data_IF_091525857474
#
_entry.id   IF_091525857474
#
_cell.length_a   1.000
_cell.length_b   1.000
_cell.length_c   1.000
_cell.angle_alpha   90.00
_cell.angle_beta   90.00
_cell.angle_gamma   90.00
#
_symmetry.space_group_name_H-M   'P 1'
#
loop_
_entity.id
_entity.type
_entity.pdbx_description
1 polymer ?
#
# COMPACT_ATOMS: atom_id res chain seq x y z
N UNK A 1 12.09 9.79 1.49
CA UNK A 1 11.48 8.86 0.87
C UNK A 1 11.51 7.00 1.17
N UNK A 2 12.89 6.22 0.95
CA UNK A 2 12.61 4.95 0.91
C UNK A 2 12.52 4.65 2.35
N UNK A 3 13.70 5.02 3.83
CA UNK A 3 12.86 4.73 4.66
C UNK A 3 11.78 5.09 5.24
N UNK A 4 11.63 6.48 4.92
CA UNK A 4 10.02 7.23 5.49
C UNK A 4 8.85 6.24 5.20
N UNK A 5 8.86 5.35 3.61
CA UNK A 5 7.90 4.86 2.77
C UNK A 5 7.91 3.50 4.35
N UNK A 6 8.96 2.88 4.35
CA UNK A 6 9.09 1.52 5.24
C UNK A 6 8.58 2.11 6.80
N UNK A 7 9.08 2.97 7.57
CA UNK A 7 8.61 3.49 8.35
C UNK A 7 7.02 3.63 8.37
N UNK A 8 6.52 4.40 7.41
CA UNK A 8 4.96 4.84 7.28
C UNK A 8 3.84 3.25 7.80
N UNK A 9 4.54 2.24 6.38
CA UNK A 9 3.75 0.90 5.76
C UNK A 9 4.06 -0.09 7.56
N UNK A 10 5.30 -0.20 7.86
CA UNK A 10 5.27 -0.67 8.89
C UNK A 10 4.75 0.04 10.49
N UNK A 11 4.36 1.32 10.34
CA UNK A 11 3.34 1.81 11.71
C UNK A 11 2.04 1.40 11.61
N UNK A 12 1.92 1.49 10.18
CA UNK A 12 -0.12 1.05 9.98
C UNK A 12 -0.09 -0.66 9.96
N UNK A 13 1.10 -1.60 9.51
CA UNK A 13 1.25 -3.16 9.36
C UNK A 13 2.42 -3.49 10.22
N UNK A 14 2.59 -3.27 11.30
CA UNK A 14 3.80 -3.90 12.10
C UNK A 14 4.07 -5.32 12.03
N UNK A 15 2.93 -6.18 11.25
CA UNK A 15 3.61 -7.60 11.14
C UNK A 15 4.19 -8.07 10.15
N UNK A 16 4.20 -6.90 9.19
CA UNK A 16 5.31 -6.86 7.87
C UNK A 16 6.64 -7.52 8.29
N UNK A 17 7.09 -6.74 9.66
CA UNK A 17 8.76 -6.67 9.45
C UNK A 17 8.64 -7.14 11.03
N UNK A 18 9.93 -7.75 11.71
CA UNK A 18 10.11 -8.12 13.18
C UNK A 18 10.93 -6.89 13.22
N UNK A 19 10.47 -6.09 14.77
CA UNK A 19 11.24 -5.23 14.84
C UNK A 19 12.34 -4.99 14.98
N UNK A 20 13.12 -6.07 14.62
CA UNK A 20 14.87 -6.11 14.48
C UNK A 20 14.73 -6.08 12.97
N UNK A 21 14.00 -6.80 12.49
CA UNK A 21 14.37 -6.52 10.96
C UNK A 21 13.49 -5.32 10.23
N UNK A 22 12.38 -4.44 11.00
CA UNK A 22 12.44 -3.05 10.67
C UNK A 22 13.44 -1.74 11.01
N UNK A 23 14.04 -2.33 12.12
CA UNK A 23 15.26 -1.75 12.53
C UNK A 23 16.64 -1.91 12.47
N UNK A 24 16.98 -2.62 11.67
CA UNK A 24 18.07 -2.57 10.58
C UNK A 24 17.77 -2.38 9.26
N UNK A 25 16.58 -2.41 8.49
CA UNK A 25 16.15 -1.78 7.54
C UNK A 25 16.14 -0.29 7.13
N UNK A 26 15.35 0.34 8.64
CA UNK A 26 15.45 1.89 8.96
C UNK A 26 16.91 2.25 8.77
N UNK A 27 17.64 1.56 9.92
CA UNK A 27 19.46 2.16 10.30
C UNK A 27 19.99 2.04 8.90
N UNK A 28 20.28 0.94 7.90
CA UNK A 28 20.74 0.80 7.03
C UNK A 28 20.33 2.03 5.78
N UNK A 29 19.43 2.44 5.87
CA UNK A 29 18.64 3.19 4.84
C UNK A 29 19.11 4.75 4.82
N UNK A 30 18.90 4.48 6.63
CA UNK A 30 19.66 6.56 6.96
C UNK A 30 21.25 6.35 6.83
N UNK A 31 21.87 5.41 7.34
CA UNK A 31 23.05 5.17 7.07
C UNK A 31 23.53 5.25 6.04
N UNK A 32 23.36 4.57 4.72
CA UNK A 32 23.62 5.13 3.62
C UNK A 32 23.23 6.37 3.13
N UNK A 33 22.02 6.63 3.18
CA UNK A 33 22.15 8.44 3.07
C UNK A 33 23.31 8.99 3.19
N UNK A 34 23.52 9.18 5.22
CA UNK A 34 24.03 9.59 5.86
C UNK A 34 25.78 9.73 5.08
N UNK A 35 25.98 8.74 4.97
CA UNK A 35 27.17 8.34 4.31
C UNK A 35 27.56 9.11 2.68
N UNK A 36 26.50 8.76 2.05
CA UNK A 36 26.34 9.25 0.47
C UNK A 36 26.22 10.95 0.51
N UNK A 37 25.84 11.73 1.20
CA UNK A 37 25.45 13.17 1.69
C UNK A 37 26.70 13.72 2.16
N UNK A 38 27.79 12.76 3.01
CA UNK A 38 28.76 13.22 3.53
C UNK A 38 30.45 12.90 2.41
N UNK A 39 29.71 12.29 1.01
CA UNK A 39 30.67 11.81 -0.17
C UNK A 39 30.75 13.26 -0.90
N UNK A 40 28.88 13.35 -1.30
CA UNK A 40 28.64 14.73 -2.60
C UNK A 40 29.01 15.78 -2.44
N UNK A 41 29.41 16.49 -1.14
CA UNK A 41 29.88 17.92 -0.43
C UNK A 41 30.99 18.01 -0.15
N UNK A 42 31.74 18.68 -1.00
CA UNK A 42 33.15 19.41 -0.33
C UNK A 42 33.08 21.00 -0.25
N UNK A 43 32.99 21.33 1.27
CA UNK A 43 32.85 21.04 2.32
C UNK A 43 31.80 20.02 2.54
N UNK A 44 31.07 18.80 3.84
CA UNK A 44 30.40 18.30 3.63
C UNK A 44 29.35 19.68 4.73
N UNK A 45 28.28 19.13 4.15
CA UNK A 45 27.19 20.43 4.99
C UNK A 45 26.55 19.53 5.99
N UNK A 46 26.96 20.51 7.20
CA UNK A 46 26.73 19.30 8.40
C UNK A 46 25.42 19.82 8.91
N UNK A 47 24.31 20.81 8.09
CA UNK A 47 23.26 21.32 8.72
C UNK A 47 22.33 20.40 8.05
N UNK A 48 22.73 19.60 6.73
CA UNK A 48 22.25 18.44 6.06
C UNK A 48 22.25 16.97 6.62
N UNK A 49 23.44 16.92 7.18
CA UNK A 49 23.42 15.37 7.74
C UNK A 49 22.64 15.19 8.92
N UNK A 50 22.54 16.19 9.92
CA UNK A 50 22.18 16.62 11.41
C UNK A 50 21.11 16.25 11.58
N UNK A 51 19.82 16.33 10.98
CA UNK A 51 18.70 15.95 11.00
C UNK A 51 18.37 14.38 11.00
N UNK A 52 19.74 13.50 9.91
CA UNK A 52 19.34 12.57 9.75
C UNK A 52 20.34 11.41 11.00
N UNK A 53 20.92 11.90 11.74
CA UNK A 53 21.63 11.69 12.88
C UNK A 53 20.71 11.88 14.41
N UNK A 54 19.92 12.73 14.22
CA UNK A 54 19.05 12.75 15.29
C UNK A 54 18.46 11.49 15.57
N UNK A 55 17.73 11.59 13.87
CA UNK A 55 16.49 10.36 13.77
C UNK A 55 17.16 9.39 14.05
N UNK A 56 18.46 8.33 13.73
CA UNK A 56 18.84 7.45 13.75
C UNK A 56 19.29 7.16 15.41
N UNK A 57 19.62 8.46 16.22
CA UNK A 57 19.39 8.13 17.35
C UNK A 57 18.27 7.91 18.28
N UNK A 58 16.80 8.58 17.67
CA UNK A 58 15.49 8.13 18.29
C UNK A 58 14.95 6.85 18.02
N UNK A 59 16.07 6.65 16.21
CA UNK A 59 15.27 5.00 16.00
C UNK A 59 16.48 3.76 16.97
N UNK A 60 17.57 4.13 17.15
CA UNK A 60 18.39 3.22 18.03
C UNK A 60 17.35 3.35 19.81
N UNK A 61 17.35 4.26 20.11
CA UNK A 61 16.83 4.45 21.51
C UNK A 61 15.83 4.11 21.73
N UNK A 62 14.54 3.81 20.87
CA UNK A 62 13.78 2.66 20.39
C UNK A 62 13.61 1.22 20.87
N UNK A 63 15.07 0.97 19.82
CA UNK A 63 15.33 -0.34 20.34
C UNK A 63 16.15 -0.73 21.25
N UNK A 64 16.61 -0.05 22.15
CA UNK A 64 17.42 -0.35 23.32
C UNK A 64 16.45 -1.13 24.55
N UNK A 65 15.58 -0.52 24.56
CA UNK A 65 13.73 -1.06 25.48
C UNK A 65 14.07 -2.58 25.46
N UNK A 66 14.40 -3.22 24.80
CA UNK A 66 13.92 -4.50 24.71
C UNK A 66 15.14 -5.30 25.15
N UNK A 67 16.02 -4.59 25.94
CA UNK A 67 17.23 -5.69 26.82
C UNK A 67 18.53 -5.80 26.13
N UNK A 68 18.87 -5.15 24.51
CA UNK A 68 19.99 -5.20 23.53
C UNK A 68 20.80 -4.06 23.33
N UNK A 69 20.72 -3.02 25.09
CA UNK A 69 21.31 -1.55 24.96
C UNK A 69 22.36 -2.13 24.49
N UNK A 70 23.17 -2.69 25.37
CA UNK A 70 24.83 -2.57 25.67
C UNK A 70 25.63 -2.54 24.14
N UNK A 71 25.38 -3.58 23.10
CA UNK A 71 26.22 -3.91 21.84
C UNK A 71 26.13 -2.86 21.00
N UNK A 72 24.36 -2.62 21.06
CA UNK A 72 23.62 -1.41 20.12
C UNK A 72 24.39 -0.01 20.07
N UNK A 73 24.33 0.66 21.53
CA UNK A 73 24.83 1.82 21.95
C UNK A 73 26.65 1.88 21.43
N UNK A 74 27.56 0.78 21.50
CA UNK A 74 28.90 1.14 21.43
C UNK A 74 28.69 0.99 19.64
N UNK A 75 27.69 0.17 18.79
CA UNK A 75 28.26 0.50 17.64
C UNK A 75 27.37 1.72 17.04
N UNK A 76 26.20 2.09 18.09
CA UNK A 76 25.68 3.68 17.34
C UNK A 76 27.05 4.59 17.62
N UNK A 77 27.92 4.40 18.92
CA UNK A 77 28.54 5.93 19.02
C UNK A 77 29.82 5.51 18.26
N UNK A 78 30.36 4.40 17.96
CA UNK A 78 30.97 4.16 16.48
C UNK A 78 30.48 4.86 15.46
N UNK A 79 29.00 4.75 14.74
CA UNK A 79 29.09 5.37 13.85
C UNK A 79 29.18 6.79 14.04
N UNK A 80 28.17 7.29 15.15
CA UNK A 80 28.43 8.45 15.10
C UNK A 80 30.49 9.59 14.95
N UNK A 81 30.89 8.60 15.92
CA UNK A 81 32.65 8.69 15.60
C UNK A 81 32.68 9.30 14.21
N UNK A 82 32.52 8.14 13.31
CA UNK A 82 32.85 7.99 12.04
C UNK A 82 32.15 9.47 11.53
N UNK A 83 30.93 9.02 11.29
CA UNK A 83 30.24 10.39 10.70
C UNK A 83 30.89 11.61 11.14
N UNK A 84 31.31 11.94 12.76
CA UNK A 84 31.66 13.50 12.63
C UNK A 84 32.73 13.68 12.27
N UNK A 85 34.04 12.26 12.52
CA UNK A 85 35.32 12.37 11.81
C UNK A 85 35.07 12.83 10.20
N UNK A 86 34.25 12.41 9.52
CA UNK A 86 33.91 12.51 7.91
C UNK A 86 33.48 13.82 7.58
N UNK A 87 32.85 14.15 8.59
CA UNK A 87 32.09 15.60 8.57
C UNK A 87 33.61 16.79 8.66
N UNK A 88 34.29 16.75 9.61
CA UNK A 88 35.17 17.24 10.03
C UNK A 88 36.53 17.59 9.30
N UNK A 89 37.29 16.13 8.82
CA UNK A 89 38.06 16.22 8.51
C UNK A 89 38.48 15.42 6.58
N UNK A 90 38.63 16.55 5.97
CA UNK A 90 38.91 16.23 4.51
C UNK A 90 39.90 15.12 4.13
N UNK A 91 40.66 14.76 4.72
CA UNK A 91 41.83 13.84 4.69
C UNK A 91 41.20 12.16 5.05
N UNK A 92 40.90 12.38 6.19
CA UNK A 92 39.88 11.05 7.24
C UNK A 92 38.70 10.46 6.05
N UNK A 93 37.87 11.35 5.12
CA UNK A 93 36.95 11.69 4.57
C UNK A 93 37.56 10.90 3.17
N UNK A 94 38.45 11.28 2.45
CA UNK A 94 39.16 10.59 1.30
C UNK A 94 39.72 9.89 1.47
N UNK A 95 40.06 9.18 2.86
CA UNK A 95 40.81 8.15 3.07
C UNK A 95 39.86 6.81 3.08
N UNK A 96 38.50 6.98 3.84
CA UNK A 96 37.46 6.37 4.12
C UNK A 96 36.90 6.13 2.67
N UNK A 97 36.64 6.72 1.81
CA UNK A 97 36.19 6.59 0.64
C UNK A 97 36.94 5.64 -0.25
N UNK A 98 38.09 5.37 -0.17
CA UNK A 98 38.95 4.36 -0.48
C UNK A 98 38.78 3.21 0.00
N UNK A 99 38.37 2.79 1.40
CA UNK A 99 37.74 1.68 1.91
C UNK A 99 36.50 1.35 1.77
N UNK A 100 35.66 2.45 1.50
CA UNK A 100 34.24 2.60 1.86
C UNK A 100 33.59 0.98 1.25
N UNK A 101 34.08 0.92 -0.17
CA UNK A 101 33.31 -0.09 -0.72
C UNK A 101 33.82 -1.62 -0.61
N UNK A 102 34.85 -1.89 0.88
CA UNK A 102 35.28 -2.92 1.47
C UNK A 102 34.13 -2.59 3.10
N UNK A 103 34.01 -1.99 3.22
CA UNK A 103 33.37 -1.86 4.54
C UNK A 103 31.82 -1.84 4.46
N UNK A 104 31.61 -1.11 3.22
CA UNK A 104 29.97 -0.67 3.53
C UNK A 104 29.60 -0.93 1.46
N UNK A 105 30.72 -2.16 1.32
CA UNK A 105 30.05 -3.09 0.55
C UNK A 105 29.26 -4.29 -0.01
N UNK A 106 29.76 -5.12 -0.89
CA UNK A 106 28.45 -5.81 -1.20
C UNK A 106 27.57 -6.50 -0.07
N UNK A 107 28.30 -6.73 1.00
CA UNK A 107 27.81 -7.53 1.81
C UNK A 107 26.78 -6.47 2.65
N UNK A 108 26.94 -5.23 2.26
CA UNK A 108 25.71 -4.36 3.50
C UNK A 108 24.57 -4.08 2.58
N UNK A 109 25.13 -3.91 1.01
CA UNK A 109 23.97 -3.80 -0.05
C UNK A 109 23.36 -5.21 -0.72
N UNK A 110 23.48 -6.34 -0.38
CA UNK A 110 22.66 -7.56 -0.12
C UNK A 110 22.24 -7.24 1.02
N UNK A 111 22.71 -7.03 2.43
CA UNK A 111 21.59 -7.22 3.54
C UNK A 111 20.77 -6.59 3.45
N UNK A 112 20.84 -4.81 2.80
CA UNK A 112 19.67 -4.24 2.08
C UNK A 112 18.74 -4.59 1.34
N UNK A 113 19.28 -5.12 0.49
CA UNK A 113 18.16 -5.47 -0.76
C UNK A 113 17.33 -6.88 -0.55
N UNK A 114 18.17 -7.42 0.64
CA UNK A 114 17.40 -8.53 1.19
C UNK A 114 16.74 -8.69 2.04
N UNK A 115 16.52 -7.26 3.14
CA UNK A 115 15.83 -6.64 3.93
C UNK A 115 14.21 -6.16 3.46
N UNK A 116 14.96 -5.32 2.04
CA UNK A 116 13.38 -4.85 1.23
C UNK A 116 12.93 -5.52 0.43
N UNK A 117 13.06 -6.72 -0.22
CA UNK A 117 12.82 -7.67 -0.93
C UNK A 117 11.72 -8.29 -0.10
N UNK A 118 12.45 -8.87 0.93
CA UNK A 118 11.66 -9.72 2.16
C UNK A 118 9.92 -8.85 2.62
N UNK A 119 10.62 -7.56 2.89
CA UNK A 119 9.33 -6.38 2.94
C UNK A 119 8.10 -6.30 2.21
N UNK A 120 9.14 -5.93 0.66
CA UNK A 120 7.91 -5.95 -0.50
C UNK A 120 6.98 -7.43 -0.96
N UNK A 121 7.65 -8.05 -0.64
CA UNK A 121 7.28 -9.23 -1.12
C UNK A 121 5.93 -9.95 -0.08
N UNK A 122 6.23 -9.29 1.70
CA UNK A 122 4.86 -9.12 2.44
C UNK A 122 4.18 -8.18 2.23
N UNK A 123 5.02 -7.30 2.21
CA UNK A 123 3.62 -5.91 1.70
C UNK A 123 2.85 -6.60 0.41
N UNK A 124 3.25 -7.33 -0.69
CA UNK A 124 2.46 -7.66 -1.58
C UNK A 124 1.23 -8.79 -0.95
N UNK A 125 1.75 -9.52 -0.17
CA UNK A 125 0.49 -10.30 0.42
C UNK A 125 -0.21 -9.95 1.18
N UNK A 126 -0.10 -9.02 1.85
CA UNK A 126 -0.61 -8.20 2.86
C UNK A 126 -1.86 -7.37 1.54
N UNK A 127 -1.43 -6.99 0.24
CA UNK A 127 -2.30 -6.34 -0.73
C UNK A 127 -3.09 -7.83 -1.60
N UNK A 128 -4.58 -7.56 -0.87
CA UNK A 128 -5.16 -8.88 -1.67
C UNK A 128 -5.42 -8.98 -3.25
N UNK A 129 -5.12 -9.70 -4.00
CA UNK A 129 -5.50 -9.62 -5.42
C UNK A 129 -7.14 -9.20 -5.46
N UNK A 130 -7.09 -8.14 -5.41
CA UNK A 130 -8.49 -7.28 -5.09
C UNK A 130 -9.50 -8.26 -6.88
N UNK A 131 -10.46 -8.19 -6.98
CA UNK A 131 -11.29 -8.23 -8.16
C UNK A 131 -11.79 -6.59 -8.03
N UNK A 132 -11.95 -6.64 -9.25
CA UNK A 132 -12.96 -4.95 -9.21
C UNK A 132 -13.91 -4.65 -8.86
N UNK A 133 -14.67 -5.95 -8.36
CA UNK A 133 -15.70 -5.56 -7.27
C UNK A 133 -15.45 -5.18 -5.68
N UNK A 134 -14.40 -6.18 -5.55
CA UNK A 134 -13.62 -5.86 -4.10
C UNK A 134 -12.92 -4.34 -4.37
N UNK A 135 -12.40 -4.12 -4.78
CA UNK A 135 -12.04 -2.27 -5.63
C UNK A 135 -13.16 -1.83 -5.20
N UNK A 136 -14.16 -1.91 -5.75
CA UNK A 136 -15.45 -1.25 -5.86
C UNK A 136 -16.00 -1.19 -4.89
N UNK A 137 -16.32 -1.95 -3.96
CA UNK A 137 -16.73 -1.82 -2.39
C UNK A 137 -15.69 -1.35 -1.57
N UNK A 138 -14.37 -1.34 -1.72
CA UNK A 138 -14.08 -0.12 -0.88
C UNK A 138 -14.10 1.02 -0.95
N UNK A 139 -13.86 1.32 -2.63
CA UNK A 139 -14.25 2.41 -3.41
C UNK A 139 -15.73 3.24 -2.66
N UNK A 140 -16.30 2.63 -2.58
CA UNK A 140 -18.15 2.87 -2.68
C UNK A 140 -17.93 3.51 -0.75
N UNK A 141 -17.13 3.14 0.11
CA UNK A 141 -17.51 3.48 1.23
C UNK A 141 -16.56 4.44 1.58
N UNK A 142 -15.61 5.36 0.72
CA UNK A 142 -14.68 6.13 1.04
C UNK A 142 -13.98 7.13 0.23
N UNK A 143 -13.99 8.56 0.03
CA UNK A 143 -13.26 9.32 0.02
C UNK A 143 -12.95 10.20 -1.29
N UNK A 144 -13.18 11.79 -1.36
CA UNK A 144 -12.77 12.36 -2.24
C UNK A 144 -11.72 12.48 -3.28
N UNK A 145 -10.69 11.49 -2.94
CA UNK A 145 -9.12 11.27 -3.52
C UNK A 145 -9.21 10.35 -4.67
N UNK A 146 -10.71 9.73 -4.48
CA UNK A 146 -10.59 8.71 -4.97
C UNK A 146 -11.28 9.16 -6.84
N UNK A 147 -12.31 10.25 -6.43
CA UNK A 147 -12.37 11.16 -7.73
C UNK A 147 -11.44 11.70 -8.38
N UNK A 148 -9.97 12.11 -7.99
CA UNK A 148 -9.09 12.25 -8.74
C UNK A 148 -8.44 11.30 -9.58
N UNK A 149 -8.57 10.26 -8.83
CA UNK A 149 -7.60 8.64 -9.22
C UNK A 149 -8.36 8.39 -10.26
N UNK A 150 -9.59 8.60 -10.54
CA UNK A 150 -10.70 7.78 -11.05
C UNK A 150 -11.27 8.80 -12.71
N UNK A 151 -10.71 9.96 -12.10
CA UNK A 151 -10.60 11.41 -13.45
C UNK A 151 -9.30 11.08 -14.11
N UNK A 152 -8.09 10.37 -13.20
CA UNK A 152 -7.00 10.24 -14.18
C UNK A 152 -7.23 8.97 -14.83
N UNK A 153 -7.58 7.59 -14.43
CA UNK A 153 -7.95 6.49 -14.73
C UNK A 153 -8.71 6.74 -16.64
N UNK A 154 -10.01 7.57 -16.41
CA UNK A 154 -10.55 7.80 -17.33
C UNK A 154 -10.05 9.09 -18.76
N UNK A 155 -8.89 9.45 -18.53
CA UNK A 155 -8.49 10.79 -18.93
C UNK A 155 -6.79 9.44 -19.69
N UNK A 156 -6.12 8.20 -19.69
CA UNK A 156 -5.36 7.37 -19.62
C UNK A 156 -5.49 6.35 -20.79
N UNK A 157 -4.62 7.11 -21.99
CA UNK A 157 -4.46 6.27 -23.32
C UNK A 157 -3.80 5.27 -22.96
N UNK A 158 -3.11 4.85 -21.79
CA UNK A 158 -2.12 3.84 -21.13
C UNK A 158 -3.24 2.61 -20.71
N UNK A 159 -4.18 2.97 -20.14
CA UNK A 159 -5.03 1.76 -19.95
C UNK A 159 -6.10 1.23 -21.23
N UNK A 160 -5.64 1.92 -22.02
CA UNK A 160 -6.40 1.49 -23.48
C UNK A 160 -5.37 0.61 -24.47
N UNK A 161 -4.07 0.75 -24.17
CA UNK A 161 -2.87 0.04 -24.36
C UNK A 161 -2.81 -1.22 -24.17
N UNK A 162 -2.48 -0.68 -22.88
CA UNK A 162 -2.62 -2.28 -21.86
C UNK A 162 -3.83 -3.42 -22.20
N UNK A 163 -4.81 -2.59 -22.18
CA UNK A 163 -6.37 -3.87 -22.56
C UNK A 163 -6.08 -4.14 -24.50
N UNK A 164 -5.93 -3.49 -24.74
CA UNK A 164 -5.13 -3.82 -26.26
C UNK A 164 -4.50 -4.84 -26.48
N UNK A 165 -3.09 -4.87 -25.15
CA UNK A 165 -1.93 -5.75 -25.48
C UNK A 165 -2.72 -7.02 -25.12
N UNK A 166 -3.47 -6.87 -23.82
CA UNK A 166 -4.02 -8.17 -23.13
C UNK A 166 -5.28 -8.70 -24.08
N UNK A 167 -6.27 -7.73 -24.73
CA UNK A 167 -7.16 -8.72 -25.47
C UNK A 167 -5.98 -9.45 -27.04
N UNK A 168 -5.06 -9.18 -27.35
CA UNK A 168 -3.97 -9.84 -28.45
C UNK A 168 -3.92 -11.23 -28.51
N UNK A 169 -3.37 -10.95 -26.63
CA UNK A 169 -2.76 -12.02 -25.81
C UNK A 169 -3.74 -12.98 -25.69
N UNK A 170 -4.95 -12.73 -25.31
CA UNK A 170 -6.01 -13.60 -24.86
C UNK A 170 -7.30 -12.93 -25.48
N UNK A 171 -7.35 -13.07 -26.56
CA UNK A 171 -9.05 -13.24 -27.04
C UNK A 171 -10.27 -13.11 -26.28
N UNK A 172 -11.37 -12.97 -25.44
CA UNK A 172 -12.17 -12.81 -24.45
C UNK A 172 -12.95 -14.06 -25.25
N UNK A 173 -12.53 -15.12 -25.17
CA UNK A 173 -14.15 -16.38 -25.21
C UNK A 173 -15.62 -15.66 -25.18
N UNK A 174 -16.35 -15.28 -25.78
CA UNK A 174 -17.43 -14.62 -26.18
C UNK A 174 -18.50 -15.30 -26.45
N UNK A 175 -18.83 -16.29 -25.38
CA UNK A 175 -19.84 -17.47 -25.19
C UNK A 175 -20.89 -16.50 -24.41
N UNK A 176 -21.78 -15.62 -25.10
CA UNK A 176 -22.24 -14.22 -24.47
C UNK A 176 -24.02 -15.33 -24.02
N UNK A 177 -23.79 -15.62 -23.18
CA UNK A 177 -24.78 -16.09 -22.89
C UNK A 177 -26.09 -14.63 -22.62
N UNK A 178 -26.85 -14.26 -23.90
CA UNK A 178 -27.56 -13.09 -24.41
C UNK A 178 -28.07 -12.62 -22.57
N UNK A 179 -27.31 -11.24 -22.14
CA UNK A 179 -28.20 -10.48 -21.07
C UNK A 179 -27.90 -9.27 -21.81
N UNK A 180 -29.22 -9.68 -23.24
CA UNK A 180 -29.08 -7.95 -23.56
C UNK A 180 -29.77 -7.34 -22.84
N UNK A 181 -28.80 -6.30 -22.24
CA UNK A 181 -29.55 -5.02 -21.32
C UNK A 181 -30.63 -4.28 -22.07
N UNK A 182 -31.92 -4.88 -22.44
CA UNK A 182 -32.77 -3.96 -22.73
C UNK A 182 -33.50 -3.05 -22.26
N UNK A 183 -33.29 -2.99 -20.67
CA UNK A 183 -33.84 -1.98 -19.78
C UNK A 183 -33.03 -1.08 -19.69
N UNK A 184 -31.86 -0.90 -20.39
CA UNK A 184 -31.32 0.10 -20.00
C UNK A 184 -31.51 1.62 -21.22
N UNK A 185 -31.81 0.92 -22.37
CA UNK A 185 -32.05 1.55 -23.83
C UNK A 185 -33.91 2.15 -23.49
N UNK A 186 -34.35 0.82 -22.95
CA UNK A 186 -35.48 0.96 -22.81
C UNK A 186 -35.88 1.98 -21.50
N UNK A 187 -35.53 2.99 -20.75
CA UNK A 187 -35.23 3.24 -19.88
C UNK A 187 -34.68 4.78 -20.19
N UNK A 188 -34.02 4.63 -21.27
CA UNK A 188 -33.91 6.58 -21.62
C UNK A 188 -34.57 6.36 -22.45
N UNK A 189 -35.13 5.95 -23.19
CA UNK A 189 -36.08 6.37 -24.18
C UNK A 189 -37.22 6.68 -23.68
N UNK A 190 -37.94 6.64 -22.26
CA UNK A 190 -38.81 7.11 -20.95
C UNK A 190 -37.96 8.71 -20.67
N UNK A 191 -38.17 8.88 -21.96
CA UNK A 191 -37.95 10.89 -21.24
C UNK A 191 -38.85 11.60 -22.24
N UNK A 192 -39.72 11.95 -21.33
CA UNK A 192 -40.95 13.30 -21.19
C UNK A 192 -42.18 12.64 -22.22
N UNK A 193 -42.96 12.06 -21.88
CA UNK A 193 -44.66 12.46 -21.87
C UNK A 193 -44.64 13.79 -21.21
N UNK A 194 -44.51 14.43 -21.89
CA UNK A 194 -45.62 15.99 -21.63
C UNK A 194 -46.64 15.34 -20.53
N UNK A 195 -46.73 15.65 -19.49
CA UNK A 195 -48.13 15.87 -18.37
C UNK A 195 -49.38 16.45 -19.24
N UNK A 196 -50.52 15.42 -19.45
CA UNK A 196 -51.96 15.31 -19.24
C UNK A 196 -52.15 15.11 -18.18
N UNK A 197 -52.41 15.81 -17.61
CA UNK A 197 -53.16 15.81 -15.94
C UNK A 197 -55.02 15.67 -16.35
N UNK A 198 -54.83 13.97 -16.58
CA UNK A 198 -56.22 13.78 -16.11
C UNK A 198 -56.55 12.85 -14.79
N UNK A 199 -57.05 13.75 -13.95
CA UNK A 199 -57.42 13.10 -12.56
C UNK A 199 -58.37 11.73 -12.17
N UNK A 200 -57.75 10.65 -11.66
CA UNK A 200 -58.35 9.85 -11.16
C UNK A 200 -57.60 8.99 -10.17
N UNK A 201 -57.70 8.94 -8.75
CA UNK A 201 -57.57 8.40 -7.77
C UNK A 201 -57.09 6.74 -7.83
N UNK A 202 -56.20 5.49 -8.17
CA UNK A 202 -56.80 4.39 -7.58
C UNK A 202 -57.55 4.11 -6.68
N UNK A 203 -58.56 3.21 -7.03
CA UNK A 203 -59.29 2.47 -6.05
C UNK A 203 -58.48 1.72 -5.08
N UNK A 204 -58.40 1.37 -4.17
CA UNK A 204 -57.92 0.06 -3.30
C UNK A 204 -58.23 -1.27 -3.85
N UNK A 205 -57.32 -1.77 -4.03
CA UNK A 205 -57.61 -3.84 -3.90
C UNK A 205 -56.45 -4.18 -3.56
N UNK A 206 -56.65 -4.41 -1.81
CA UNK A 206 -56.00 -5.57 -1.41
C UNK A 206 -57.17 -6.54 -1.05
N UNK A 207 -57.66 -7.24 -1.83
CA UNK A 207 -58.55 -8.65 -1.17
C UNK A 207 -58.25 -9.86 -1.47
N UNK A 208 -57.69 -10.87 -0.62
CA UNK A 208 -57.42 -12.16 -0.49
C UNK A 208 -57.49 -12.93 -1.82
N UNK A 209 -57.03 -13.82 -1.93
CA UNK A 209 -57.03 -15.25 -2.53
C UNK A 209 -56.24 -16.02 -2.12
N UNK A 210 -55.66 -16.57 -0.73
CA UNK A 210 -55.01 -17.72 -0.16
C UNK A 210 -55.85 -18.87 -0.25
N UNK A 211 -56.02 -19.86 -0.88
CA UNK A 211 -56.75 -21.02 -0.78
C UNK A 211 -56.15 -21.79 0.04
N UNK A 212 -57.00 -22.16 1.04
CA UNK A 212 -56.77 -23.48 2.12
C UNK A 212 -56.67 -24.72 1.92
N UNK A 213 -55.99 -25.49 1.94
CA UNK A 213 -56.50 -26.57 1.33
C UNK A 213 -56.05 -27.89 3.07
N UNK A 214 -56.44 -28.50 3.18
CA UNK A 214 -56.51 -28.62 5.00
C UNK A 214 -55.07 -30.08 5.35
N UNK A 215 -55.39 -29.93 6.96
CA UNK A 215 -54.42 -30.52 8.20
C UNK A 215 -54.87 -31.90 7.74
N UNK A 216 -53.56 -32.87 7.86
CA UNK A 216 -53.97 -34.18 8.80
C UNK A 216 -52.38 -34.41 10.13
N UNK A 217 -52.99 -33.87 11.32
CA UNK A 217 -52.33 -34.07 12.46
C UNK A 217 -51.47 -36.26 12.82
N UNK A 218 -50.64 -35.81 12.88
CA UNK A 218 -50.18 -36.87 13.77
C UNK A 218 -48.96 -37.19 14.31
N UNK A 219 -48.99 -36.39 15.89
CA UNK A 219 -48.41 -37.00 16.92
C UNK A 219 -47.42 -38.55 17.09
N UNK A 220 -46.62 -38.75 17.23
CA UNK A 220 -46.57 -39.66 18.08
C UNK A 220 -44.80 -39.94 19.28
N UNK A 221 -44.61 -39.95 20.20
CA UNK A 221 -43.72 -39.60 21.31
C UNK A 221 -43.47 -41.00 21.72
N UNK A 222 -42.17 -41.74 21.78
CA UNK A 222 -42.15 -42.05 22.83
C UNK A 222 -40.41 -42.13 22.57
N UNK A 223 -39.52 -41.50 23.73
CA UNK A 223 -38.81 -42.33 24.50
C UNK A 223 -37.75 -43.20 24.54
#
# INVERSE_FOLDING_TARGET
MLEEFVSMVTDVVPELLTRRQRAQLILGLRARLILELCQAQSPADVGLVQPHLERVQVLMEALAIDGSATTLNVQHSKFLDLVNNLLKNRDERENFYQVFPQAFGPTYDDALRSLMRMFLCRLEQFLPLQTFQQVSSVFAEGSSVLEECMQSVSRHQELRTLLQYHRDLSPPDHNDGSLDGACIISALELTIEEGTLTDKPPAKVWDATLEKGPLTLSRDTTA
#
